data_IF_455375297495
#
_entry.id   IF_455375297495
#
_cell.length_a   1.000
_cell.length_b   1.000
_cell.length_c   1.000
_cell.angle_alpha   90.00
_cell.angle_beta   90.00
_cell.angle_gamma   90.00
#
_symmetry.space_group_name_H-M   'P 1'
#
loop_
_entity.id
_entity.type
_entity.pdbx_description
1 polymer ?
#
# COMPACT_ATOMS: atom_id res chain seq x y z
N UNK A 1 21.69 -39.83 11.27
CA UNK A 1 20.44 -39.08 10.21
C UNK A 1 20.09 -37.82 10.95
N UNK A 2 20.57 -36.53 10.83
CA UNK A 2 20.01 -35.39 10.67
C UNK A 2 19.01 -34.22 10.02
N UNK A 3 18.08 -34.62 9.80
CA UNK A 3 17.59 -33.39 9.25
C UNK A 3 16.93 -32.48 9.23
N UNK A 4 17.79 -31.41 10.29
CA UNK A 4 17.61 -29.71 10.41
C UNK A 4 17.46 -28.87 9.04
N UNK A 5 16.48 -29.43 8.54
CA UNK A 5 15.04 -28.45 7.84
C UNK A 5 14.96 -27.22 8.55
N UNK A 6 16.09 -26.18 8.41
CA UNK A 6 16.21 -25.25 8.96
C UNK A 6 15.79 -24.22 7.18
N UNK A 7 14.41 -24.18 7.09
CA UNK A 7 13.82 -23.88 6.30
C UNK A 7 13.75 -22.02 6.14
N UNK A 8 14.79 -20.88 6.16
CA UNK A 8 14.86 -19.82 5.83
C UNK A 8 13.74 -19.36 4.92
N UNK A 9 12.63 -19.49 5.20
CA UNK A 9 11.78 -18.62 4.96
C UNK A 9 11.08 -17.06 5.01
N UNK A 10 11.91 -16.05 4.50
CA UNK A 10 10.99 -14.32 4.54
C UNK A 10 12.12 -13.32 4.33
N UNK A 11 12.82 -13.46 3.64
CA UNK A 11 13.56 -12.43 3.54
C UNK A 11 12.73 -11.26 3.08
N UNK A 12 11.95 -10.56 3.65
CA UNK A 12 10.96 -9.82 3.75
C UNK A 12 12.41 -8.59 4.37
N UNK A 13 12.85 -7.37 2.72
CA UNK A 13 13.65 -6.11 3.12
C UNK A 13 13.20 -5.66 4.61
N UNK A 14 14.21 -5.40 5.47
CA UNK A 14 14.24 -4.36 6.60
C UNK A 14 13.54 -3.34 6.20
N UNK A 15 12.31 -2.65 6.73
CA UNK A 15 11.62 -1.41 6.58
C UNK A 15 12.86 -0.38 6.51
N UNK A 16 12.64 0.37 5.44
CA UNK A 16 13.41 1.37 5.92
C UNK A 16 14.13 2.26 6.97
N UNK A 17 14.74 2.79 7.57
CA UNK A 17 15.14 3.17 8.62
C UNK A 17 13.84 4.62 8.72
N UNK A 18 13.14 4.57 9.26
CA UNK A 18 12.64 6.23 9.15
C UNK A 18 13.07 6.77 10.29
N UNK A 19 13.56 8.38 9.08
CA UNK A 19 14.02 9.14 10.44
C UNK A 19 13.81 9.78 11.97
N UNK A 20 14.22 8.95 12.54
CA UNK A 20 13.97 9.45 13.99
C UNK A 20 14.56 10.97 14.53
N UNK A 21 13.46 11.79 14.66
CA UNK A 21 13.86 12.98 15.35
C UNK A 21 13.84 13.64 14.17
N UNK A 22 13.00 15.12 14.48
CA UNK A 22 12.76 16.19 14.86
C UNK A 22 11.69 16.91 14.35
N UNK A 23 10.68 17.12 15.30
CA UNK A 23 9.68 18.51 14.33
C UNK A 23 10.55 19.57 13.52
N UNK A 24 10.47 19.56 12.58
CA UNK A 24 10.51 20.44 11.52
C UNK A 24 9.35 20.69 10.63
N UNK A 25 9.53 21.95 10.15
CA UNK A 25 8.35 22.24 9.72
C UNK A 25 7.46 21.43 8.61
N UNK A 26 8.44 20.83 7.59
CA UNK A 26 8.19 19.84 6.35
C UNK A 26 9.01 18.64 6.10
N UNK A 27 8.00 17.83 6.19
CA UNK A 27 8.45 16.44 5.94
C UNK A 27 8.55 15.93 4.07
N UNK A 28 10.13 16.09 4.09
CA UNK A 28 10.63 15.59 2.79
C UNK A 28 10.84 14.39 2.23
N UNK A 29 10.37 14.10 1.29
CA UNK A 29 10.83 13.12 0.03
C UNK A 29 12.64 13.23 -0.01
N UNK A 30 13.12 11.99 0.35
CA UNK A 30 14.75 12.19 -0.40
C UNK A 30 14.99 11.43 -1.47
N UNK A 31 13.94 11.03 -2.19
CA UNK A 31 13.89 10.61 -3.45
C UNK A 31 13.67 11.26 -4.66
N UNK A 32 12.65 12.08 -4.56
CA UNK A 32 12.04 12.43 -5.27
C UNK A 32 12.02 14.80 -4.78
N UNK A 33 12.28 14.47 -3.92
CA UNK A 33 12.45 16.11 -3.13
C UNK A 33 10.69 16.39 -2.87
N UNK A 34 10.20 16.07 -2.85
CA UNK A 34 8.57 16.51 -2.47
C UNK A 34 8.50 16.33 -1.30
N UNK A 35 7.73 17.55 -0.59
CA UNK A 35 7.42 18.08 0.13
C UNK A 35 5.84 18.07 0.89
N UNK A 36 5.67 17.66 1.74
CA UNK A 36 4.43 16.88 2.73
C UNK A 36 4.09 17.69 3.64
N UNK A 37 2.80 18.18 3.96
CA UNK A 37 2.53 18.90 4.99
C UNK A 37 2.99 17.99 6.65
N UNK A 38 2.74 16.54 6.44
CA UNK A 38 2.88 15.72 7.50
C UNK A 38 3.93 14.19 7.29
N UNK A 39 4.26 14.01 8.56
CA UNK A 39 5.11 13.07 8.45
C UNK A 39 4.80 11.42 7.62
N UNK A 40 2.99 11.23 8.22
CA UNK A 40 2.40 10.51 7.83
C UNK A 40 2.28 10.36 6.24
N UNK A 41 2.01 11.33 5.59
CA UNK A 41 1.89 11.30 4.26
C UNK A 41 3.12 11.43 3.19
N UNK A 42 4.57 11.44 4.10
CA UNK A 42 5.71 11.08 4.08
C UNK A 42 5.71 9.68 3.59
N UNK A 43 5.59 9.14 4.76
CA UNK A 43 5.96 7.63 4.96
C UNK A 43 5.02 7.07 3.84
N UNK A 44 3.40 7.33 3.91
CA UNK A 44 2.85 6.86 2.58
C UNK A 44 3.02 7.01 0.94
N UNK A 45 3.74 8.34 0.89
CA UNK A 45 4.41 8.32 -0.58
C UNK A 45 5.58 7.52 -0.42
N UNK A 46 6.57 7.32 0.27
CA UNK A 46 7.79 6.22 0.37
C UNK A 46 7.53 4.77 -0.55
N UNK A 47 6.42 4.22 -0.23
CA UNK A 47 5.92 3.23 -0.98
C UNK A 47 5.52 3.59 -2.41
N UNK A 48 5.39 4.82 -3.00
CA UNK A 48 5.15 4.55 -4.42
C UNK A 48 6.90 4.28 -4.99
N UNK A 49 7.89 4.87 -4.26
CA UNK A 49 9.05 4.71 -4.42
C UNK A 49 9.43 3.20 -4.29
N UNK A 50 9.38 2.75 -3.26
CA UNK A 50 9.25 1.18 -2.75
C UNK A 50 8.84 0.07 -3.27
N UNK A 51 7.83 0.56 -4.51
CA UNK A 51 6.76 -0.45 -5.00
C UNK A 51 6.27 -1.30 -4.07
N UNK A 52 5.79 -1.07 -2.69
CA UNK A 52 5.11 -1.96 -1.80
C UNK A 52 3.94 -1.91 -1.99
N UNK A 53 2.91 -2.95 -2.14
CA UNK A 53 1.74 -2.79 -2.05
C UNK A 53 1.45 -3.79 -1.51
N UNK A 54 1.09 -3.28 -0.08
CA UNK A 54 0.39 -4.33 1.51
C UNK A 54 -0.80 -4.77 1.06
N UNK A 55 -1.54 -3.91 0.31
CA UNK A 55 -3.32 -4.09 0.29
C UNK A 55 -3.09 -5.29 -1.01
N UNK A 56 -3.82 -6.26 -0.70
CA UNK A 56 -3.86 -6.94 -2.15
C UNK A 56 -5.88 -7.25 -2.20
N UNK A 57 -6.39 -7.57 -3.34
CA UNK A 57 -7.69 -7.60 -3.57
C UNK A 57 -7.97 -8.98 -3.08
N UNK A 58 -8.83 -9.48 -2.16
CA UNK A 58 -9.55 -10.50 -1.91
C UNK A 58 -9.87 -11.45 -2.85
N UNK A 59 -10.57 -10.86 -4.23
CA UNK A 59 -11.43 -11.83 -4.74
C UNK A 59 -10.63 -11.45 -6.44
N UNK A 60 -9.36 -10.83 -6.37
CA UNK A 60 -8.30 -11.14 -7.57
C UNK A 60 -6.85 -11.01 -7.25
N UNK A 61 -6.02 -10.97 -7.99
CA UNK A 61 -4.49 -10.79 -7.64
C UNK A 61 -4.01 -9.05 -7.75
N UNK A 62 -5.17 -8.55 -7.77
CA UNK A 62 -4.87 -6.62 -7.80
C UNK A 62 -4.46 -6.46 -6.75
N UNK A 63 -3.26 -5.74 -6.99
CA UNK A 63 -2.56 -5.07 -5.40
C UNK A 63 -2.30 -3.42 -5.37
N UNK A 64 -2.72 -2.74 -4.55
CA UNK A 64 -2.69 -1.12 -3.92
C UNK A 64 -1.65 -1.01 -3.06
N UNK A 65 -1.00 0.26 -3.05
CA UNK A 65 -0.31 1.02 -2.06
C UNK A 65 -1.24 1.34 -0.83
N UNK A 66 -2.23 1.46 -1.40
CA UNK A 66 -3.26 2.37 -0.18
C UNK A 66 -4.74 1.77 -0.35
N UNK A 67 -5.13 1.76 0.62
CA UNK A 67 -6.39 1.25 1.23
C UNK A 67 -7.84 1.92 0.40
N UNK A 68 -7.61 2.70 0.10
CA UNK A 68 -8.96 3.52 -0.64
C UNK A 68 -8.78 2.90 -1.97
N UNK A 69 -8.11 2.43 -2.81
CA UNK A 69 -7.33 2.21 -4.06
C UNK A 69 -8.18 0.60 -4.06
N UNK A 70 -7.87 -0.04 -3.27
CA UNK A 70 -8.38 -1.60 -3.12
C UNK A 70 -10.01 -1.23 -2.80
N UNK A 71 -10.45 -0.55 -2.02
CA UNK A 71 -11.92 -0.09 -1.65
C UNK A 71 -12.80 0.13 -3.22
N UNK A 72 -12.35 1.01 -3.73
CA UNK A 72 -13.09 1.65 -5.05
C UNK A 72 -12.83 0.15 -5.74
N UNK A 73 -11.61 -0.51 -6.07
CA UNK A 73 -11.18 -1.68 -6.79
C UNK A 73 -12.22 -2.81 -6.82
N UNK A 74 -12.55 -3.06 -5.55
CA UNK A 74 -13.29 -4.16 -4.90
C UNK A 74 -14.63 -3.63 -5.15
N UNK A 75 -14.75 -2.42 -5.15
CA UNK A 75 -16.50 -2.04 -5.58
C UNK A 75 -16.86 -1.91 -6.88
N UNK A 76 -16.23 -1.81 -7.54
CA UNK A 76 -16.29 -1.64 -9.31
C UNK A 76 -16.14 -2.66 -9.65
N UNK A 77 -15.45 -3.38 -9.27
CA UNK A 77 -14.73 -5.08 -10.08
C UNK A 77 -15.29 -5.98 -9.61
N UNK A 78 -15.78 -6.15 -8.48
CA UNK A 78 -16.51 -7.37 -7.50
C UNK A 78 -17.70 -7.08 -6.74
N UNK A 79 -17.94 -5.65 -6.48
CA UNK A 79 -19.10 -5.42 -5.64
C UNK A 79 -19.95 -4.42 -6.87
N UNK A 80 -20.49 -5.21 -7.83
CA UNK A 80 -21.18 -4.38 -8.85
C UNK A 80 -22.64 -4.07 -8.09
N UNK A 81 -22.22 -2.13 -7.56
CA UNK A 81 -23.51 -1.72 -7.63
C UNK A 81 -24.42 -2.03 -8.56
N UNK A 82 -25.52 -2.88 -8.17
CA UNK A 82 -27.18 -3.21 -8.84
C UNK A 82 -27.59 -1.88 -9.06
N UNK A 83 -27.19 -1.08 -10.47
CA UNK A 83 -28.33 0.02 -10.51
C UNK A 83 -29.53 -0.39 -10.92
N UNK A 84 -30.02 -0.23 -10.15
CA UNK A 84 -31.52 -0.64 -10.69
C UNK A 84 -32.26 0.25 -11.90
N UNK A 85 -32.21 -1.34 -12.94
CA UNK A 85 -32.86 -1.19 -13.86
C UNK A 85 -34.14 -0.67 -13.77
N UNK A 86 -34.34 0.60 -13.61
CA UNK A 86 -35.62 1.66 -14.38
C UNK A 86 -35.85 0.88 -15.94
N UNK A 87 -36.57 -0.06 -15.83
CA UNK A 87 -37.06 0.01 -17.35
C UNK A 87 -38.43 1.13 -17.30
N UNK A 88 -37.84 1.64 -18.54
CA UNK A 88 -39.33 2.36 -19.14
C UNK A 88 -40.13 1.49 -20.20
N UNK A 89 -41.23 1.53 -19.48
CA UNK A 89 -42.68 0.88 -20.12
C UNK A 89 -42.87 1.81 -21.15
#
# INVERSE_FOLDING_TARGET
MAMNDNLLLGGGAPPPPLPSQKQSKEAQCYVCGHKFRWEWLLRRHMRTHTGEKPFACPFCSYRANRKEMIRSHVFHRHHRPGTTQIQPQ
#
